data_IF_353979739706
#
_entry.id   IF_353979739706
#
_cell.length_a   1.000
_cell.length_b   1.000
_cell.length_c   1.000
_cell.angle_alpha   90.00
_cell.angle_beta   90.00
_cell.angle_gamma   90.00
#
_symmetry.space_group_name_H-M   'P 1'
#
loop_
_entity.id
_entity.type
_entity.pdbx_description
1 polymer ?
#
# COMPACT_ATOMS: atom_id res chain seq x y z
N UNK A 1 -8.03 -0.07 -37.14
CA UNK A 1 -8.35 0.04 -35.74
C UNK A 1 -7.29 -0.70 -34.68
N UNK A 2 -5.93 0.19 -34.37
CA UNK A 2 -5.14 -0.26 -34.17
C UNK A 2 -5.25 -1.23 -32.26
N UNK A 3 -4.68 -2.24 -32.27
CA UNK A 3 -4.81 -2.71 -31.12
C UNK A 3 -4.28 -2.82 -30.31
N UNK A 4 -4.81 -2.37 -29.32
CA UNK A 4 -4.41 -1.52 -27.57
C UNK A 4 -3.56 -2.17 -27.47
N UNK A 5 -2.23 -2.11 -27.30
CA UNK A 5 -1.20 -3.87 -27.00
C UNK A 5 -1.02 -3.33 -25.66
N UNK A 6 -1.14 -4.16 -24.83
CA UNK A 6 -1.29 -3.99 -23.47
C UNK A 6 -0.18 -4.21 -22.79
N UNK A 7 0.61 -3.24 -22.61
CA UNK A 7 2.17 -2.91 -22.25
C UNK A 7 2.38 -2.42 -20.47
N UNK A 8 3.36 -3.12 -20.05
CA UNK A 8 3.74 -2.84 -19.02
C UNK A 8 4.98 -2.03 -18.82
N UNK A 9 4.60 -1.25 -17.41
CA UNK A 9 5.47 -0.15 -17.36
C UNK A 9 6.45 -0.74 -15.75
N UNK A 10 7.13 -0.62 -15.62
CA UNK A 10 8.29 -0.49 -14.58
C UNK A 10 8.94 0.99 -14.40
N UNK A 11 8.21 1.55 -13.36
CA UNK A 11 8.20 2.93 -12.98
C UNK A 11 9.32 2.81 -11.22
N UNK A 12 10.81 3.32 -11.77
CA UNK A 12 11.63 3.28 -10.49
C UNK A 12 11.95 4.42 -10.34
N UNK A 13 11.56 5.09 -9.07
CA UNK A 13 11.62 6.41 -7.87
C UNK A 13 12.78 6.69 -7.77
N UNK A 14 14.03 7.21 -7.36
CA UNK A 14 15.00 7.51 -6.64
C UNK A 14 15.85 8.37 -6.33
N UNK A 15 15.77 8.42 -5.25
CA UNK A 15 16.80 9.82 -4.71
C UNK A 15 18.48 9.48 -4.56
N UNK A 16 19.10 10.29 -5.38
CA UNK A 16 20.57 10.63 -5.54
C UNK A 16 21.18 11.37 -4.89
N UNK A 17 22.44 11.17 -4.28
CA UNK A 17 23.35 12.46 -3.87
C UNK A 17 23.37 13.57 -4.18
N UNK A 18 23.59 14.58 -3.79
CA UNK A 18 23.67 15.89 -4.48
C UNK A 18 24.98 15.78 -5.33
N UNK A 19 25.56 15.62 -5.09
CA UNK A 19 27.53 15.48 -5.21
C UNK A 19 27.41 13.92 -6.94
N UNK A 20 26.98 13.12 -6.45
CA UNK A 20 26.55 12.52 -7.84
C UNK A 20 25.54 12.10 -8.83
N UNK A 21 25.10 13.14 -9.01
CA UNK A 21 24.40 13.68 -10.56
C UNK A 21 25.12 13.75 -11.47
N UNK A 22 26.07 14.14 -11.89
CA UNK A 22 26.89 13.39 -13.15
C UNK A 22 27.30 11.93 -13.13
N UNK A 23 27.61 11.54 -12.24
CA UNK A 23 28.16 10.17 -11.70
C UNK A 23 26.62 9.17 -12.24
N UNK A 24 25.84 9.55 -11.64
CA UNK A 24 24.20 8.71 -12.00
C UNK A 24 23.99 8.69 -12.92
N UNK A 25 24.06 10.43 -13.93
CA UNK A 25 23.72 10.69 -15.58
C UNK A 25 24.00 9.79 -16.17
N UNK A 26 25.74 9.45 -15.79
CA UNK A 26 26.38 8.40 -16.86
C UNK A 26 26.19 6.94 -16.87
N UNK A 27 25.70 6.45 -15.42
CA UNK A 27 25.46 5.39 -14.82
C UNK A 27 24.48 4.83 -15.73
N UNK A 28 23.24 6.06 -15.64
CA UNK A 28 21.77 5.99 -16.67
C UNK A 28 22.59 5.76 -18.03
N UNK A 29 22.89 6.19 -18.50
CA UNK A 29 23.18 6.29 -19.96
C UNK A 29 23.64 4.56 -20.15
N UNK A 30 24.51 3.78 -19.70
CA UNK A 30 25.10 2.33 -19.38
C UNK A 30 23.35 1.88 -19.60
N UNK A 31 22.54 2.23 -18.47
CA UNK A 31 21.89 0.82 -17.94
C UNK A 31 20.84 1.36 -19.09
N UNK A 32 20.50 2.05 -19.82
CA UNK A 32 19.56 2.33 -20.60
C UNK A 32 20.73 1.56 -22.31
N UNK A 33 21.37 1.67 -22.01
CA UNK A 33 21.95 0.55 -23.17
C UNK A 33 21.91 -1.07 -23.34
N UNK A 34 21.93 -1.37 -21.36
CA UNK A 34 21.81 -2.70 -21.63
C UNK A 34 20.30 -3.64 -21.36
N UNK A 35 19.56 -2.27 -20.92
CA UNK A 35 18.28 -2.33 -20.93
C UNK A 35 17.18 -2.52 -22.50
N UNK A 36 17.98 -1.64 -23.26
CA UNK A 36 17.60 -1.42 -24.94
C UNK A 36 17.67 -2.79 -25.71
N UNK A 37 18.46 -3.86 -25.32
CA UNK A 37 18.75 -4.99 -25.60
C UNK A 37 18.01 -6.29 -25.12
N UNK A 38 17.09 -5.30 -24.13
CA UNK A 38 16.50 -7.06 -23.28
C UNK A 38 15.24 -7.37 -24.40
N UNK A 39 14.77 -8.79 -23.81
CA UNK A 39 13.53 -9.05 -24.76
C UNK A 39 12.51 -8.44 -24.10
N UNK A 40 11.62 -8.17 -25.17
CA UNK A 40 10.09 -7.36 -24.76
C UNK A 40 10.50 -5.73 -24.55
N UNK A 41 11.42 -5.04 -24.18
CA UNK A 41 11.97 -3.85 -24.07
C UNK A 41 11.00 -3.01 -25.33
N UNK A 42 10.57 -2.28 -25.13
CA UNK A 42 9.46 -1.17 -25.65
C UNK A 42 10.59 0.42 -25.49
N UNK A 43 10.57 0.84 -24.60
CA UNK A 43 11.10 2.19 -23.97
C UNK A 43 11.17 2.43 -22.87
N UNK A 44 12.36 3.33 -22.46
CA UNK A 44 12.34 4.24 -21.22
C UNK A 44 12.53 5.69 -21.42
N UNK A 45 11.83 6.29 -20.56
CA UNK A 45 11.76 7.71 -20.00
C UNK A 45 12.65 7.92 -18.67
N UNK A 46 13.44 8.93 -19.02
CA UNK A 46 14.15 9.14 -17.80
C UNK A 46 13.00 10.76 -17.41
N UNK A 47 13.22 11.11 -16.15
CA UNK A 47 11.74 12.25 -15.31
C UNK A 47 12.97 12.76 -14.69
N UNK A 48 14.06 13.82 -14.79
CA UNK A 48 14.49 14.40 -13.51
C UNK A 48 13.99 15.09 -12.56
N UNK A 49 14.55 15.34 -11.46
CA UNK A 49 13.79 16.06 -10.45
C UNK A 49 13.62 17.43 -10.67
N UNK A 50 12.17 17.96 -9.84
CA UNK A 50 11.89 19.35 -10.31
C UNK A 50 11.45 19.34 -8.85
N UNK A 51 12.11 19.92 -7.88
CA UNK A 51 11.67 20.56 -6.48
C UNK A 51 10.42 21.60 -6.49
N UNK A 52 9.95 21.61 -5.62
CA UNK A 52 9.82 20.93 -4.22
C UNK A 52 8.72 19.89 -5.18
N UNK A 53 7.95 19.64 -6.07
CA UNK A 53 7.47 18.85 -6.41
C UNK A 53 7.85 17.41 -6.40
N UNK A 54 8.87 16.89 -7.07
CA UNK A 54 9.21 16.21 -7.44
C UNK A 54 10.94 16.19 -7.05
N UNK A 55 11.72 15.62 -5.81
CA UNK A 55 13.00 15.66 -5.35
C UNK A 55 13.19 14.34 -5.97
N UNK A 56 12.85 13.01 -6.50
CA UNK A 56 13.51 12.00 -6.92
C UNK A 56 13.34 11.83 -8.17
N UNK A 57 14.33 11.28 -8.99
CA UNK A 57 14.41 11.24 -10.59
C UNK A 57 13.80 9.60 -10.90
N UNK A 58 13.03 9.73 -11.34
CA UNK A 58 11.82 8.83 -11.93
C UNK A 58 12.66 8.37 -13.36
N UNK A 59 12.35 6.61 -13.32
CA UNK A 59 13.12 6.03 -14.43
C UNK A 59 11.97 4.96 -14.40
N UNK A 60 11.10 5.46 -16.28
CA UNK A 60 9.83 4.23 -16.43
C UNK A 60 10.37 3.53 -17.48
N UNK A 61 10.84 2.17 -17.69
CA UNK A 61 10.93 1.64 -18.49
C UNK A 61 9.63 0.40 -18.66
N UNK A 62 9.21 0.91 -20.08
CA UNK A 62 7.99 -0.33 -21.01
C UNK A 62 8.11 -1.60 -21.67
N UNK A 63 7.94 -2.40 -21.02
CA UNK A 63 7.91 -3.67 -22.05
C UNK A 63 6.50 -4.46 -22.31
N UNK A 64 6.38 -5.24 -23.28
CA UNK A 64 5.31 -5.83 -24.10
C UNK A 64 4.66 -6.82 -23.08
N UNK A 65 5.11 -7.33 -22.38
CA UNK A 65 4.18 -8.08 -21.46
C UNK A 65 4.88 -7.69 -19.92
N UNK A 66 3.58 -8.44 -18.65
CA UNK A 66 4.04 -8.65 -17.66
C UNK A 66 5.17 -9.69 -17.11
N UNK A 67 5.49 -10.91 -17.93
CA UNK A 67 6.45 -11.66 -17.76
C UNK A 67 7.31 -11.17 -18.51
N UNK A 68 7.95 -10.66 -19.64
CA UNK A 68 8.95 -9.84 -19.64
C UNK A 68 9.71 -8.95 -18.47
N UNK A 69 9.09 -7.49 -18.37
CA UNK A 69 9.06 -6.70 -16.94
C UNK A 69 9.45 -7.74 -15.87
N UNK A 70 9.00 -8.51 -15.26
CA UNK A 70 9.46 -9.93 -14.50
C UNK A 70 10.83 -9.62 -14.30
N UNK A 71 10.89 -10.87 -15.70
CA UNK A 71 12.31 -11.48 -16.07
C UNK A 71 13.54 -10.45 -15.78
N UNK A 72 12.91 -8.77 -16.55
CA UNK A 72 14.10 -7.80 -16.43
C UNK A 72 14.37 -7.60 -14.74
N UNK A 73 13.20 -7.19 -13.85
CA UNK A 73 13.61 -7.54 -12.77
C UNK A 73 14.64 -8.37 -12.24
N UNK A 74 14.23 -9.16 -11.95
CA UNK A 74 14.96 -10.21 -11.57
C UNK A 74 16.25 -10.97 -11.93
N UNK A 75 16.73 -10.00 -13.04
CA UNK A 75 18.03 -10.49 -14.18
C UNK A 75 18.95 -10.37 -13.68
N UNK A 76 20.51 -10.99 -14.20
CA UNK A 76 21.68 -11.01 -13.27
C UNK A 76 22.36 -9.51 -13.66
N UNK A 77 21.98 -9.03 -15.12
CA UNK A 77 22.29 -7.48 -15.49
C UNK A 77 21.66 -6.15 -14.79
N UNK A 78 20.35 -6.65 -14.43
CA UNK A 78 19.89 -5.61 -13.77
C UNK A 78 20.07 -5.57 -12.05
N UNK A 79 20.44 -6.54 -11.46
CA UNK A 79 21.25 -6.66 -9.96
C UNK A 79 22.81 -5.77 -10.24
N UNK A 80 23.47 -6.36 -11.49
CA UNK A 80 24.54 -5.51 -11.62
C UNK A 80 24.55 -4.00 -11.51
N UNK A 81 23.69 -3.59 -12.17
CA UNK A 81 23.19 -2.02 -12.72
C UNK A 81 23.30 -1.67 -11.23
N UNK A 82 22.17 -2.25 -10.45
CA UNK A 82 21.68 -1.44 -9.06
C UNK A 82 22.95 -1.63 -7.92
N UNK A 83 23.71 -2.53 -8.12
CA UNK A 83 25.30 -2.45 -7.43
C UNK A 83 25.64 -1.82 -7.98
N UNK A 84 26.08 -1.23 -8.91
CA UNK A 84 26.77 -0.10 -9.48
C UNK A 84 26.21 1.38 -8.95
N UNK A 85 24.45 1.22 -8.77
CA UNK A 85 24.09 2.69 -8.49
C UNK A 85 24.16 2.73 -6.86
N UNK A 86 24.28 1.70 -6.00
CA UNK A 86 23.95 1.76 -4.52
C UNK A 86 24.62 3.09 -3.71
N UNK A 87 26.44 3.15 -4.48
CA UNK A 87 27.15 4.31 -3.57
C UNK A 87 26.63 6.00 -4.02
N UNK A 88 25.84 6.23 -5.09
CA UNK A 88 25.16 7.52 -5.25
C UNK A 88 23.66 7.60 -4.94
N UNK A 89 23.13 6.97 -4.25
CA UNK A 89 22.14 6.90 -4.17
C UNK A 89 21.80 7.78 -2.36
N UNK A 90 20.75 7.93 -2.37
CA UNK A 90 20.13 8.03 -0.78
C UNK A 90 18.90 7.63 -0.53
N UNK A 91 19.44 6.53 -0.14
CA UNK A 91 18.39 5.49 0.39
C UNK A 91 18.36 4.48 -1.20
N UNK A 92 17.45 3.54 -1.34
CA UNK A 92 16.92 3.08 -2.30
C UNK A 92 15.81 3.01 -3.43
N UNK A 93 15.70 2.33 -4.38
CA UNK A 93 14.93 2.87 -5.48
C UNK A 93 13.63 2.47 -4.87
N UNK A 94 12.23 3.19 -5.30
CA UNK A 94 10.82 2.39 -4.95
C UNK A 94 10.37 1.94 -6.23
N UNK A 95 10.06 0.73 -6.50
CA UNK A 95 9.88 0.13 -8.04
C UNK A 95 8.48 -0.56 -7.86
N UNK A 96 7.82 0.39 -8.89
CA UNK A 96 6.20 -0.11 -9.42
C UNK A 96 6.06 -0.82 -10.49
N UNK A 97 4.88 -1.59 -10.39
CA UNK A 97 4.76 -1.96 -11.89
C UNK A 97 3.07 -1.58 -12.28
N UNK A 98 3.40 -1.06 -13.38
CA UNK A 98 2.46 -0.35 -13.86
C UNK A 98 1.33 -1.44 -15.36
N UNK A 99 0.28 -1.83 -15.15
CA UNK A 99 -0.08 -2.20 -16.50
C UNK A 99 -0.98 -1.70 -17.21
N UNK A 100 -0.93 -1.48 -18.44
CA UNK A 100 -1.96 -0.23 -19.21
C UNK A 100 -3.27 -0.28 -19.42
N UNK A 101 -3.54 -1.38 -18.72
CA UNK A 101 -4.63 -1.95 -18.87
C UNK A 101 -5.73 -1.73 -17.72
N UNK A 102 -7.02 -1.19 -18.31
CA UNK A 102 -8.08 -0.57 -17.09
C UNK A 102 -8.76 -1.90 -16.42
N UNK A 103 -8.06 -2.97 -16.07
CA UNK A 103 -7.73 -3.86 -15.49
C UNK A 103 -7.94 -3.69 -13.55
N UNK A 104 -6.74 -2.67 -13.95
CA UNK A 104 -6.43 -2.20 -12.44
C UNK A 104 -7.32 -1.58 -11.31
N UNK A 105 -8.23 -1.76 -11.80
CA UNK A 105 -9.45 -0.58 -10.86
C UNK A 105 -10.41 -1.88 -10.45
N UNK A 106 -10.22 -3.39 -11.12
CA UNK A 106 -10.55 -4.47 -10.52
C UNK A 106 -10.14 -5.46 -9.25
N UNK A 107 -8.94 -5.09 -9.29
CA UNK A 107 -8.21 -5.44 -7.96
C UNK A 107 -8.51 -4.86 -6.41
N UNK A 108 -8.11 -5.60 -5.78
CA UNK A 108 -8.06 -5.05 -4.12
C UNK A 108 -6.48 -4.87 -3.70
N UNK A 109 -5.82 -4.16 -4.13
CA UNK A 109 -4.48 -3.63 -3.89
C UNK A 109 -4.18 -4.29 -2.35
N UNK A 110 -3.07 -4.93 -1.81
CA UNK A 110 -2.61 -5.36 -0.57
C UNK A 110 -1.19 -4.47 -0.45
N UNK A 111 -0.69 -4.11 0.83
CA UNK A 111 0.21 -3.72 1.28
C UNK A 111 1.24 -4.62 1.71
N UNK A 112 1.86 -5.78 2.50
CA UNK A 112 2.73 -5.41 3.27
C UNK A 112 3.90 -4.72 4.17
N UNK A 113 4.05 -4.21 4.94
CA UNK A 113 5.06 -3.41 5.82
C UNK A 113 5.94 -4.32 6.51
N UNK A 114 6.63 -4.30 6.18
CA UNK A 114 7.93 -5.01 7.20
C UNK A 114 9.29 -4.52 7.82
N UNK A 115 9.19 -4.61 9.27
CA UNK A 115 10.12 -3.79 9.33
C UNK A 115 11.08 -4.33 10.38
N UNK A 116 12.30 -4.06 9.92
CA UNK A 116 13.14 -5.16 10.22
C UNK A 116 14.67 -4.54 10.86
N UNK A 117 15.04 -4.75 12.24
CA UNK A 117 16.21 -4.23 13.00
C UNK A 117 17.52 -4.68 12.75
N UNK A 118 18.51 -4.28 12.00
CA UNK A 118 19.44 -5.07 11.84
C UNK A 118 20.58 -5.12 13.05
N UNK A 119 21.55 -6.22 13.05
CA UNK A 119 22.49 -5.96 14.45
C UNK A 119 23.71 -5.36 13.34
N UNK A 120 24.01 -4.45 14.98
CA UNK A 120 25.44 -3.49 14.24
C UNK A 120 26.07 -4.27 13.46
N UNK A 121 26.85 -3.54 12.48
CA UNK A 121 28.04 -4.29 11.42
C UNK A 121 27.44 -5.21 10.73
N UNK A 122 25.82 -5.39 10.65
CA UNK A 122 25.64 -6.97 9.50
C UNK A 122 24.92 -5.79 8.54
N UNK A 123 24.70 -4.83 8.10
CA UNK A 123 24.19 -3.70 7.22
C UNK A 123 25.00 -4.26 5.58
N UNK A 124 25.69 -4.55 5.23
CA UNK A 124 26.45 -4.98 4.20
C UNK A 124 26.37 -6.21 3.67
N UNK A 125 25.82 -7.15 5.07
CA UNK A 125 25.38 -8.42 4.62
C UNK A 125 23.95 -8.50 4.60
N UNK A 126 22.79 -7.76 5.22
CA UNK A 126 21.58 -7.24 5.06
C UNK A 126 21.22 -6.82 3.95
N UNK A 127 22.26 -5.79 3.25
CA UNK A 127 21.82 -5.29 2.40
C UNK A 127 21.99 -5.74 0.91
N UNK A 128 22.89 -7.22 0.84
CA UNK A 128 23.11 -8.60 -0.12
C UNK A 128 21.99 -9.03 0.10
N UNK A 129 21.50 -9.54 0.84
CA UNK A 129 20.51 -10.13 1.27
C UNK A 129 19.23 -9.74 0.95
N UNK A 130 19.03 -8.56 1.18
CA UNK A 130 17.76 -7.64 0.51
C UNK A 130 17.85 -7.62 -1.28
N UNK A 131 18.73 -7.69 -1.91
CA UNK A 131 18.64 -7.84 -3.24
C UNK A 131 18.15 -9.26 -3.66
N UNK A 132 18.83 -10.01 -2.73
CA UNK A 132 18.09 -11.17 -3.35
C UNK A 132 16.41 -12.20 -3.48
N UNK A 133 16.04 -11.30 -1.74
CA UNK A 133 14.74 -11.25 -1.82
C UNK A 133 13.44 -10.74 -2.53
N UNK A 134 14.41 -9.01 -3.04
CA UNK A 134 13.90 -8.71 -3.77
C UNK A 134 13.82 -8.61 -5.42
N UNK A 135 14.59 -9.76 -5.73
CA UNK A 135 14.38 -10.86 -6.58
C UNK A 135 13.99 -11.90 -7.05
N UNK A 136 13.28 -12.62 -5.42
CA UNK A 136 12.43 -13.51 -5.32
C UNK A 136 11.13 -13.20 -5.54
N UNK A 137 10.87 -12.07 -5.28
CA UNK A 137 9.62 -11.15 -4.81
C UNK A 137 9.01 -10.98 -6.20
N UNK A 138 9.87 -10.18 -6.75
CA UNK A 138 9.49 -9.37 -8.01
C UNK A 138 8.96 -10.54 -9.51
N UNK A 139 8.99 -11.95 -9.37
CA UNK A 139 8.93 -13.42 -9.62
C UNK A 139 7.07 -13.89 -8.95
N UNK A 140 7.28 -12.71 -7.74
CA UNK A 140 5.88 -13.88 -7.07
C UNK A 140 4.79 -13.42 -7.58
N UNK A 141 3.52 -14.18 -8.16
CA UNK A 141 2.28 -14.06 -8.21
C UNK A 141 1.79 -12.79 -7.99
N UNK A 142 1.00 -11.64 -8.93
CA UNK A 142 -0.07 -10.35 -8.05
C UNK A 142 1.04 -9.63 -7.91
N UNK A 143 2.64 -9.71 -7.86
CA UNK A 143 3.50 -8.36 -7.18
C UNK A 143 2.98 -7.63 -7.94
N UNK A 144 2.33 -6.26 -7.14
CA UNK A 144 2.85 -4.71 -8.04
C UNK A 144 3.67 -4.05 -7.71
N UNK A 145 4.73 -4.16 -7.09
CA UNK A 145 5.59 -3.06 -6.64
C UNK A 145 6.38 -3.34 -5.19
N UNK A 146 7.25 -2.91 -4.93
CA UNK A 146 8.31 -3.01 -3.43
C UNK A 146 8.82 -1.49 -3.47
N UNK A 147 9.23 -1.31 -2.42
CA UNK A 147 10.00 0.11 -1.50
C UNK A 147 10.91 -0.11 -0.73
N UNK A 148 11.99 0.00 -0.39
CA UNK A 148 12.68 -0.60 0.52
C UNK A 148 13.65 1.12 1.32
N UNK A 149 13.40 1.11 2.34
CA UNK A 149 13.51 2.79 3.38
C UNK A 149 15.31 1.84 4.34
N UNK A 150 16.00 2.37 4.08
CA UNK A 150 17.33 2.17 5.16
C UNK A 150 16.98 2.81 6.74
N UNK A 151 17.20 2.20 7.71
CA UNK A 151 17.47 3.01 9.01
C UNK A 151 18.09 4.28 8.89
N UNK A 152 17.58 5.15 9.44
CA UNK A 152 17.84 6.35 9.64
C UNK A 152 17.73 6.70 11.29
N UNK A 153 19.18 6.57 11.78
CA UNK A 153 19.35 7.13 13.20
C UNK A 153 18.83 8.19 13.68
N UNK A 154 18.28 7.76 14.63
CA UNK A 154 17.51 9.22 15.25
C UNK A 154 16.24 9.48 15.12
N UNK A 155 15.99 8.88 13.66
CA UNK A 155 14.36 8.80 13.23
C UNK A 155 13.82 7.54 12.94
N UNK A 156 14.00 6.50 12.57
CA UNK A 156 13.81 5.70 12.12
C UNK A 156 15.12 4.15 12.44
N UNK A 157 15.26 3.66 13.53
CA UNK A 157 16.18 2.41 13.94
C UNK A 157 16.27 0.72 12.71
N UNK A 158 14.67 0.41 12.31
CA UNK A 158 14.54 -0.26 11.69
C UNK A 158 14.69 -0.20 10.25
N UNK A 159 15.27 -0.82 9.25
CA UNK A 159 15.32 -1.40 7.82
C UNK A 159 13.46 -1.59 7.66
N UNK A 160 12.79 -0.79 6.94
CA UNK A 160 11.24 -0.92 6.00
C UNK A 160 10.95 -1.16 4.56
N UNK A 161 10.60 -2.54 4.32
CA UNK A 161 10.38 -2.72 3.27
C UNK A 161 8.49 -2.80 3.13
N UNK A 162 8.31 -2.26 1.80
CA UNK A 162 7.15 -2.36 1.78
C UNK A 162 6.59 -3.11 0.38
N UNK A 163 5.95 -4.07 0.46
CA UNK A 163 5.74 -4.79 -0.56
C UNK A 163 4.15 -4.70 -1.00
N UNK A 164 3.61 -4.70 -2.31
CA UNK A 164 2.34 -4.34 -2.78
C UNK A 164 2.12 -5.22 -3.63
N UNK A 165 0.92 -6.24 -3.30
CA UNK A 165 0.30 -6.92 -4.20
C UNK A 165 -1.32 -6.86 -4.83
N UNK A 166 -1.49 -7.48 -5.95
CA UNK A 166 -3.40 -7.08 -6.63
C UNK A 166 -4.10 -7.61 -5.68
N UNK A 167 -3.55 -8.58 -4.56
CA UNK A 167 -5.15 -9.16 -3.79
C UNK A 167 -4.08 -10.28 -2.60
N UNK A 168 -4.98 -10.25 -1.62
CA UNK A 168 -4.38 -10.77 -0.31
C UNK A 168 -4.21 -12.19 -0.92
N UNK A 169 -4.45 -12.89 -1.67
CA UNK A 169 -4.17 -14.42 -1.27
C UNK A 169 -3.12 -14.49 -2.51
N UNK A 170 -2.74 -13.46 -3.29
CA UNK A 170 -1.24 -13.78 -3.64
C UNK A 170 -0.10 -13.42 -2.74
N UNK A 171 -0.45 -12.12 -1.84
CA UNK A 171 0.19 -11.85 -0.29
C UNK A 171 0.39 -12.98 0.20
N UNK A 172 -0.97 -13.28 0.84
CA UNK A 172 -0.16 -14.58 1.53
C UNK A 172 0.50 -15.69 1.00
N UNK A 173 0.09 -15.97 0.05
CA UNK A 173 1.10 -17.00 -1.06
C UNK A 173 2.31 -16.64 -0.56
N UNK A 174 2.94 -15.24 -1.59
CA UNK A 174 4.06 -14.94 -1.23
C UNK A 174 5.08 -15.36 0.25
N UNK A 175 4.09 -14.97 1.28
CA UNK A 175 4.54 -14.63 2.69
C UNK A 175 4.60 -16.14 3.10
N UNK A 176 3.97 -17.26 3.04
CA UNK A 176 4.01 -18.56 3.42
C UNK A 176 4.72 -19.45 2.45
N UNK A 177 5.65 -18.86 1.17
CA UNK A 177 6.09 -19.58 0.34
C UNK A 177 7.08 -20.13 0.92
N UNK A 178 7.67 -21.50 0.45
CA UNK A 178 8.92 -22.25 1.03
C UNK A 178 10.03 -21.12 0.64
N UNK A 179 10.55 -20.58 -0.82
CA UNK A 179 11.36 -19.70 -1.02
C UNK A 179 11.70 -18.62 0.11
N UNK A 180 10.86 -17.85 0.22
CA UNK A 180 10.50 -16.84 1.36
C UNK A 180 10.82 -17.31 2.73
N UNK A 181 10.74 -18.37 2.98
CA UNK A 181 10.94 -19.21 4.43
C UNK A 181 12.78 -19.50 4.44
N UNK A 182 12.91 -19.66 2.96
CA UNK A 182 14.70 -20.50 3.03
C UNK A 182 15.10 -18.83 2.95
N UNK A 183 14.95 -17.70 2.45
CA UNK A 183 15.56 -16.29 2.41
C UNK A 183 15.40 -15.36 3.74
N UNK A 184 14.10 -15.95 4.80
CA UNK A 184 14.12 -15.15 5.59
C UNK A 184 15.47 -16.32 6.90
N UNK A 185 15.34 -17.55 6.60
CA UNK A 185 16.66 -18.28 7.55
C UNK A 185 17.61 -17.64 7.37
N UNK A 186 17.75 -17.43 6.10
CA UNK A 186 19.39 -16.50 5.91
C UNK A 186 19.39 -15.40 6.68
N UNK A 187 18.67 -14.83 6.73
CA UNK A 187 18.63 -13.39 7.49
C UNK A 187 18.53 -13.38 9.06
N UNK A 188 18.23 -14.71 9.44
CA UNK A 188 18.15 -14.66 10.78
C UNK A 188 19.18 -14.54 11.16
N UNK A 189 20.62 -14.92 11.30
CA UNK A 189 21.89 -14.33 12.02
C UNK A 189 22.23 -12.74 11.59
N UNK A 190 21.40 -12.23 11.04
CA UNK A 190 21.95 -11.05 10.74
C UNK A 190 20.80 -9.79 11.44
N UNK A 191 19.54 -10.38 11.58
CA UNK A 191 18.68 -9.26 12.12
C UNK A 191 18.19 -9.53 13.92
N UNK A 192 18.28 -8.44 14.72
CA UNK A 192 17.86 -8.65 16.08
C UNK A 192 16.25 -8.04 16.37
N UNK A 193 15.40 -7.70 15.54
CA UNK A 193 13.96 -7.91 15.90
C UNK A 193 13.14 -7.77 14.03
N UNK A 194 12.13 -8.68 13.75
CA UNK A 194 11.42 -8.76 12.76
C UNK A 194 9.85 -8.47 12.88
N UNK A 195 9.39 -7.66 12.53
CA UNK A 195 8.09 -6.83 12.57
C UNK A 195 7.30 -7.35 11.28
N UNK A 196 6.42 -7.58 10.85
CA UNK A 196 5.76 -7.82 9.55
C UNK A 196 3.72 -7.52 9.90
N UNK A 197 3.38 -6.49 9.35
CA UNK A 197 2.79 -5.84 9.17
C UNK A 197 1.84 -5.68 7.54
N UNK A 198 0.88 -6.51 7.85
CA UNK A 198 0.11 -6.46 5.97
C UNK A 198 -1.12 -4.84 6.24
N UNK A 199 -0.94 -4.30 5.32
CA UNK A 199 -1.58 -3.45 5.39
C UNK A 199 -3.03 -3.00 4.35
N UNK A 200 -4.02 -3.41 3.76
CA UNK A 200 -4.82 -3.28 2.69
C UNK A 200 -5.88 -1.86 2.75
N UNK A 201 -5.91 -1.65 3.97
CA UNK A 201 -6.63 0.12 3.93
C UNK A 201 -6.14 0.80 4.80
N UNK A 202 -6.62 1.91 4.48
CA UNK A 202 -6.65 2.93 5.74
C UNK A 202 -7.12 3.24 6.66
N UNK A 203 -8.12 2.51 7.22
CA UNK A 203 -8.72 2.27 8.14
C UNK A 203 -8.71 0.73 8.82
N UNK A 204 -7.67 0.00 8.67
CA UNK A 204 -7.45 -0.95 9.61
C UNK A 204 -7.22 -1.08 11.09
N UNK A 205 -6.62 0.56 11.39
CA UNK A 205 -6.23 0.50 12.63
C UNK A 205 -7.44 0.92 13.59
N UNK A 206 -8.98 1.00 12.85
CA UNK A 206 -9.84 0.87 13.90
C UNK A 206 -10.56 -0.84 14.14
N UNK A 207 -10.03 -1.58 13.20
CA UNK A 207 -10.47 -3.08 13.03
C UNK A 207 -9.02 -3.49 13.71
N UNK A 208 -8.01 -3.15 14.00
CA UNK A 208 -6.94 -4.21 14.66
C UNK A 208 -7.75 -5.12 15.80
N UNK A 209 -8.87 -4.44 16.18
CA UNK A 209 -9.21 -5.84 18.17
C UNK A 209 -10.02 -6.95 17.63
N UNK A 210 -10.44 -6.79 16.27
CA UNK A 210 -11.29 -7.66 16.11
C UNK A 210 -10.94 -8.51 15.01
N UNK A 211 -9.93 -8.60 14.82
CA UNK A 211 -9.30 -9.75 13.41
C UNK A 211 -8.43 -10.63 14.65
N UNK A 212 -8.57 -12.02 14.75
CA UNK A 212 -7.58 -12.73 16.20
C UNK A 212 -6.57 -12.49 15.03
N UNK A 213 -5.20 -12.81 16.37
CA UNK A 213 -3.89 -12.53 16.08
C UNK A 213 -3.62 -13.86 14.97
N UNK A 214 -3.00 -13.24 14.21
CA UNK A 214 -2.44 -13.55 13.24
C UNK A 214 -2.89 -13.62 11.75
N UNK A 215 -4.80 -13.47 11.76
CA UNK A 215 -5.20 -13.01 10.27
C UNK A 215 -5.62 -11.73 9.79
N UNK A 216 -4.88 -11.67 8.72
CA UNK A 216 -5.19 -10.51 8.15
C UNK A 216 -6.07 -9.43 8.37
N UNK A 217 -6.18 -8.36 7.80
CA UNK A 217 -7.14 -6.91 8.15
C UNK A 217 -8.65 -7.27 7.36
N UNK A 218 -9.55 -7.36 7.91
CA UNK A 218 -11.03 -7.66 7.12
C UNK A 218 -11.19 -7.13 6.15
N UNK A 219 -12.01 -7.96 4.78
CA UNK A 219 -11.79 -6.68 3.54
C UNK A 219 -12.24 -5.59 3.38
N UNK A 220 -11.78 -4.43 3.02
CA UNK A 220 -11.83 -3.40 2.73
C UNK A 220 -13.45 -2.98 2.59
N UNK A 221 -13.86 -3.50 1.61
CA UNK A 221 -15.25 -2.98 1.70
C UNK A 221 -16.87 -3.45 2.73
N UNK A 222 -15.96 -4.29 3.64
CA UNK A 222 -16.86 -4.53 5.12
C UNK A 222 -16.64 -3.40 6.01
N UNK A 223 -15.27 -2.89 5.73
CA UNK A 223 -14.80 -2.07 6.59
C UNK A 223 -15.65 -0.80 6.33
N UNK A 224 -15.75 -0.50 5.13
CA UNK A 224 -15.94 0.87 4.10
C UNK A 224 -17.65 1.16 4.53
N UNK A 225 -18.26 -0.38 4.83
CA UNK A 225 -19.49 0.01 5.01
C UNK A 225 -20.06 0.09 6.36
N UNK A 226 -19.14 -0.45 7.31
CA UNK A 226 -19.40 -0.28 8.85
C UNK A 226 -18.87 1.04 9.46
N UNK A 227 -17.96 1.94 8.42
CA UNK A 227 -17.32 3.20 8.36
C UNK A 227 -18.82 4.10 7.76
N UNK A 228 -19.40 3.80 6.62
CA UNK A 228 -20.95 4.76 6.26
C UNK A 228 -22.20 4.23 7.43
N UNK A 229 -21.85 3.04 7.92
CA UNK A 229 -23.02 3.46 9.00
C UNK A 229 -23.19 4.14 9.83
N UNK A 230 -21.61 4.62 10.78
CA UNK A 230 -21.16 4.76 11.99
C UNK A 230 -21.38 6.68 11.09
N UNK A 231 -20.79 6.76 10.11
CA UNK A 231 -20.44 8.33 9.91
C UNK A 231 -21.74 9.21 9.59
N UNK A 232 -22.64 8.47 8.64
CA UNK A 232 -24.12 9.12 8.14
C UNK A 232 -24.81 9.33 9.33
N UNK A 233 -25.33 8.63 10.22
CA UNK A 233 -25.90 9.41 11.63
C UNK A 233 -25.57 10.43 12.53
N UNK A 234 -23.92 10.08 12.27
CA UNK A 234 -23.77 11.26 12.89
C UNK A 234 -23.26 12.60 12.42
N UNK A 235 -22.62 12.41 11.62
CA UNK A 235 -23.34 13.71 10.53
C UNK A 235 -23.98 14.09 10.23
N UNK A 236 -25.30 13.55 10.18
CA UNK A 236 -26.80 14.11 9.68
C UNK A 236 -27.18 14.24 11.12
N UNK A 237 -27.71 13.83 12.22
CA UNK A 237 -27.90 14.15 13.93
C UNK A 237 -26.60 15.44 14.25
N UNK A 238 -25.66 15.78 14.18
CA UNK A 238 -24.55 16.78 14.42
C UNK A 238 -24.95 17.92 13.94
N UNK A 239 -25.38 17.77 12.37
CA UNK A 239 -25.56 18.72 11.92
C UNK A 239 -27.46 19.62 12.23
N UNK A 240 -27.77 18.37 12.59
CA UNK A 240 -29.68 18.91 12.86
C UNK A 240 -29.91 19.15 14.23
N UNK A 241 -28.79 18.78 14.98
CA UNK A 241 -28.97 18.99 16.89
C UNK A 241 -28.15 19.65 16.88
N UNK A 242 -27.15 20.12 16.20
CA UNK A 242 -26.03 21.17 16.85
C UNK A 242 -26.15 22.17 15.90
N UNK A 243 -25.42 22.00 14.55
CA UNK A 243 -25.02 22.52 13.47
C UNK A 243 -25.88 23.80 13.42
N UNK A 244 -27.01 23.56 13.18
CA UNK A 244 -28.18 24.11 12.85
C UNK A 244 -28.92 25.25 13.96
N UNK A 245 -28.96 24.75 15.05
CA UNK A 245 -29.45 25.15 15.83
C UNK A 245 -28.97 25.90 16.72
N UNK A 246 -27.48 25.64 17.35
CA UNK A 246 -26.55 25.94 18.21
C UNK A 246 -25.52 27.00 17.31
N UNK A 247 -24.82 26.48 16.14
CA UNK A 247 -23.74 27.06 15.63
C UNK A 247 -24.04 28.12 14.35
N UNK A 248 -24.52 27.77 13.74
CA UNK A 248 -25.54 28.80 13.05
C UNK A 248 -26.79 29.69 13.48
N UNK A 249 -27.65 29.31 14.59
CA UNK A 249 -28.61 29.85 14.94
C UNK A 249 -27.67 30.93 15.93
N UNK A 250 -27.92 29.99 17.12
CA UNK A 250 -27.65 30.94 18.75
C UNK A 250 -26.29 31.57 18.46
N UNK A 251 -25.08 31.36 18.23
CA UNK A 251 -23.29 31.53 17.40
C UNK A 251 -23.14 32.12 16.86
N UNK A 252 -23.74 32.02 15.29
CA UNK A 252 -23.95 32.55 14.04
C UNK A 252 -22.72 32.38 13.82
N UNK A 253 -22.07 31.47 13.76
CA UNK A 253 -20.66 31.21 13.10
C UNK A 253 -20.83 30.73 11.59
N UNK A 254 -19.98 31.21 10.73
CA UNK A 254 -19.97 30.80 9.71
C UNK A 254 -20.22 29.69 9.01
N UNK A 255 -20.60 28.89 8.19
CA UNK A 255 -20.86 27.48 7.50
C UNK A 255 -20.06 27.02 7.50
N UNK A 256 -18.89 27.52 6.75
CA UNK A 256 -17.19 26.72 6.58
C UNK A 256 -16.66 25.91 8.26
N UNK A 257 -16.48 27.39 9.27
CA UNK A 257 -15.80 27.17 10.39
C UNK A 257 -16.89 25.96 10.99
N UNK A 258 -18.69 26.11 10.80
CA UNK A 258 -19.06 25.50 11.35
C UNK A 258 -19.46 24.09 11.07
N UNK A 259 -19.09 23.65 10.13
CA UNK A 259 -19.13 22.53 8.79
C UNK A 259 -17.63 21.97 9.19
N UNK A 260 -16.04 22.44 9.42
CA UNK A 260 -15.23 22.04 10.22
C UNK A 260 -15.04 21.54 11.45
N UNK A 261 -15.90 22.22 12.39
CA UNK A 261 -15.91 21.89 13.46
C UNK A 261 -16.90 20.65 13.72
N UNK A 262 -18.08 20.28 12.92
CA UNK A 262 -19.19 19.49 13.13
C UNK A 262 -17.96 17.79 12.14
N UNK A 263 -16.62 18.33 10.90
CA UNK A 263 -16.15 17.28 11.04
C UNK A 263 -15.48 16.95 12.06
N UNK A 264 -14.50 17.82 12.70
CA UNK A 264 -13.49 17.03 13.88
C UNK A 264 -14.37 16.36 14.93
N UNK A 265 -15.44 16.98 15.02
CA UNK A 265 -16.62 16.37 16.27
C UNK A 265 -17.27 14.39 15.47
N UNK A 266 -17.29 14.54 14.61
CA UNK A 266 -17.90 13.45 13.43
C UNK A 266 -16.42 12.44 13.73
N UNK A 267 -15.26 12.81 12.92
CA UNK A 267 -13.96 12.07 12.92
C UNK A 267 -13.75 11.70 14.68
N UNK A 268 -13.71 12.27 15.10
CA UNK A 268 -13.67 12.40 16.60
C UNK A 268 -14.80 11.08 17.29
N UNK A 269 -15.83 10.86 17.07
CA UNK A 269 -17.00 10.01 17.52
C UNK A 269 -16.82 8.92 16.67
N UNK A 270 -17.05 9.22 15.55
CA UNK A 270 -16.56 7.64 14.07
C UNK A 270 -15.47 6.73 14.74
N UNK A 271 -14.69 7.48 15.35
CA UNK A 271 -12.91 6.72 15.71
C UNK A 271 -13.09 5.86 17.16
N UNK A 272 -14.54 6.17 17.90
CA UNK A 272 -15.10 4.87 18.98
C UNK A 272 -16.08 4.18 18.61
N UNK A 273 -17.24 4.88 17.20
CA UNK A 273 -18.31 4.21 17.14
C UNK A 273 -17.79 3.08 16.15
N UNK A 274 -17.08 3.44 15.51
CA UNK A 274 -16.15 2.32 14.40
C UNK A 274 -16.10 0.64 14.89
N UNK A 275 -14.73 1.11 15.84
CA UNK A 275 -14.39 0.12 17.03
C UNK A 275 -15.51 -0.90 17.30
N UNK A 276 -16.51 -0.20 17.86
CA UNK A 276 -17.39 -0.72 18.59
C UNK A 276 -18.24 -1.52 17.84
N UNK A 277 -18.80 -0.64 16.50
CA UNK A 277 -19.66 -1.54 15.70
C UNK A 277 -19.08 -2.60 14.93
N UNK A 278 -17.66 -2.98 15.12
CA UNK A 278 -17.21 -3.77 14.34
C UNK A 278 -16.62 -5.00 15.35
N UNK A 279 -16.81 -5.11 16.48
CA UNK A 279 -16.71 -5.73 17.46
C UNK A 279 -17.91 -6.30 17.56
N UNK A 280 -18.77 -5.90 17.46
CA UNK A 280 -20.57 -6.61 17.22
C UNK A 280 -20.36 -6.91 16.34
N UNK A 281 -20.11 -6.67 15.24
CA UNK A 281 -19.92 -7.34 13.55
C UNK A 281 -18.85 -8.41 13.42
N UNK A 282 -18.24 -8.92 14.26
CA UNK A 282 -16.87 -9.74 14.66
C UNK A 282 -17.16 -10.89 13.80
N UNK A 283 -19.02 -11.70 14.31
CA UNK A 283 -19.28 -12.40 13.15
C UNK A 283 -19.25 -12.46 11.69
N UNK A 284 -19.10 -11.14 11.32
CA UNK A 284 -19.23 -10.77 10.01
C UNK A 284 -18.09 -10.60 9.26
N UNK A 285 -17.37 -9.85 9.71
CA UNK A 285 -15.89 -9.50 9.68
C UNK A 285 -15.29 -10.74 9.04
N UNK A 286 -14.97 -11.46 9.95
CA UNK A 286 -13.85 -12.66 9.95
C UNK A 286 -14.85 -14.22 10.06
N UNK A 287 -15.41 -14.61 9.07
CA UNK A 287 -16.48 -15.50 8.89
C UNK A 287 -15.75 -16.63 8.41
N UNK A 288 -16.11 -18.15 8.98
CA UNK A 288 -15.79 -19.19 8.93
C UNK A 288 -15.25 -19.72 7.12
N UNK A 289 -14.13 -20.28 7.09
CA UNK A 289 -14.14 -19.95 5.35
C UNK A 289 -15.11 -20.88 5.09
N UNK A 290 -15.81 -22.26 5.67
CA UNK A 290 -17.19 -22.98 5.13
C UNK A 290 -17.77 -21.99 4.84
N UNK A 291 -18.70 -21.14 5.69
CA UNK A 291 -19.71 -20.27 5.24
C UNK A 291 -19.69 -18.80 5.01
N UNK A 292 -18.16 -18.62 4.67
CA UNK A 292 -17.95 -17.16 3.71
C UNK A 292 -19.24 -16.28 2.89
N UNK A 293 -19.42 -16.99 2.08
CA UNK A 293 -20.32 -16.93 1.04
C UNK A 293 -21.71 -16.17 1.75
N UNK A 294 -22.15 -17.13 2.34
CA UNK A 294 -23.57 -16.82 3.20
C UNK A 294 -23.48 -15.76 4.06
N UNK A 295 -22.57 -15.72 5.12
CA UNK A 295 -22.32 -14.69 6.22
C UNK A 295 -22.15 -13.66 5.50
N UNK A 296 -21.22 -13.33 4.46
CA UNK A 296 -20.85 -11.98 3.72
C UNK A 296 -22.37 -11.53 3.16
N UNK A 297 -23.17 -12.03 2.66
CA UNK A 297 -24.29 -12.13 1.95
C UNK A 297 -25.06 -11.45 2.96
N UNK A 298 -25.37 -12.50 4.25
CA UNK A 298 -26.54 -12.11 5.92
C UNK A 298 -26.10 -10.84 6.12
N UNK A 299 -24.48 -10.41 6.27
CA UNK A 299 -24.60 -8.95 7.14
C UNK A 299 -24.43 -7.76 6.35
N UNK A 300 -24.02 -8.50 4.56
CA UNK A 300 -23.99 -7.26 4.14
C UNK A 300 -25.64 -6.34 3.51
N UNK A 301 -26.58 -7.49 3.82
CA UNK A 301 -28.26 -7.22 3.61
C UNK A 301 -28.02 -6.66 4.82
N UNK A 302 -27.86 -7.18 6.32
CA UNK A 302 -28.10 -6.44 7.38
C UNK A 302 -27.72 -5.00 7.18
N UNK A 303 -26.74 -4.66 7.10
CA UNK A 303 -26.20 -3.45 6.43
C UNK A 303 -27.32 -2.32 5.64
N UNK A 304 -27.05 -2.80 4.47
CA UNK A 304 -28.01 -2.43 3.38
C UNK A 304 -29.38 -2.02 4.17
N UNK A 305 -29.91 -2.87 4.94
CA UNK A 305 -31.59 -2.84 5.40
C UNK A 305 -31.00 -1.74 6.53
N UNK A 306 -30.24 -1.60 7.50
CA UNK A 306 -29.96 -0.57 8.36
C UNK A 306 -29.61 0.58 7.67
N UNK A 307 -29.12 1.10 6.48
CA UNK A 307 -29.24 2.08 5.87
C UNK A 307 -30.66 2.83 5.31
N UNK A 308 -31.14 1.82 4.70
CA UNK A 308 -32.22 1.97 4.32
C UNK A 308 -33.56 2.63 5.60
N UNK A 309 -33.20 1.74 6.75
CA UNK A 309 -34.04 2.31 7.82
C UNK A 309 -33.68 3.70 7.99
N UNK A 310 -32.24 3.82 8.47
CA UNK A 310 -31.87 5.32 8.89
C UNK A 310 -32.01 6.03 7.95
N UNK A 311 -32.05 5.88 6.94
CA UNK A 311 -32.89 7.29 5.56
C UNK A 311 -34.11 7.50 5.70
N UNK A 312 -35.24 6.72 5.76
CA UNK A 312 -36.51 6.44 6.32
C UNK A 312 -36.99 7.27 7.56
N UNK A 313 -35.97 6.84 8.80
CA UNK A 313 -36.68 7.86 10.27
C UNK A 313 -35.54 9.09 9.57
N UNK A 314 -34.78 9.50 9.35
CA UNK A 314 -34.14 10.88 8.93
C UNK A 314 -35.39 11.20 8.58
N UNK A 315 -35.86 11.10 7.06
CA UNK A 315 -36.60 11.36 6.38
C UNK A 315 -37.94 11.82 7.10
N UNK A 316 -38.66 11.17 7.82
CA UNK A 316 -39.56 11.28 8.77
C UNK A 316 -39.65 12.12 9.61
N UNK A 317 -38.48 12.36 10.36
CA UNK A 317 -38.22 12.92 11.33
C UNK A 317 -37.92 14.16 11.49
N UNK A 318 -37.06 14.81 10.21
CA UNK A 318 -36.01 15.99 9.85
C UNK A 318 -36.90 16.35 8.36
#
# INVERSE_FOLDING_TARGET
MSGATSSVSIVTQTTIRPESADAFARWQVDTSAVVAAFPGFIEQQLIPPRPPLQVDWVIVQRFHSLEQAKTWMASPERQARIQGATPMLVGRDDVHIVKDDAGAARTSPVSAVISTRVKPGMEAAYLRWEQKIAAAQSRAPGMQGYRFEPAVPGVQEDYVAILRFDSEANLRTWMDSPERRALVAEAAPMTAEFHTRTVQSGFEQWFRNVAPPGEGAPAAWKMNMIVVLTLYPTVFLWGVLVGAPILAGMLKVDFPVALFIGNVFSVLLTSLMVPWTAKRLGWWLTPDPARRTRVNLQGAALLIAAYGLMILVFWKLF
#
